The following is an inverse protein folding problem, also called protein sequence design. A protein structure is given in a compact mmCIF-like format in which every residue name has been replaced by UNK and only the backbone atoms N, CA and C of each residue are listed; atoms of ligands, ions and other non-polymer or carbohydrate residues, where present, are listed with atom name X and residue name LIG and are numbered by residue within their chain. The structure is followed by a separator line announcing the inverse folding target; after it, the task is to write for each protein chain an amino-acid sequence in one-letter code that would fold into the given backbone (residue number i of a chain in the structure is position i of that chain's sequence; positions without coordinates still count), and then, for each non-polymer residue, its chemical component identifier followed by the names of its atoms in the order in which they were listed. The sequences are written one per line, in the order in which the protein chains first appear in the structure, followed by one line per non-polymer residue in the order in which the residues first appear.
data_IF_628121805799
#
_entry.id   IF_628121805799
#
_cell.length_a   1.000
_cell.length_b   1.000
_cell.length_c   1.000
_cell.angle_alpha   90.00
_cell.angle_beta   90.00
_cell.angle_gamma   90.00
#
_symmetry.space_group_name_H-M   'P 1'
#
loop_
_entity.id
_entity.type
_entity.pdbx_description
1 polymer ?
#
# COMPACT_ATOMS: atom_id res chain seq x y z
N UNK A 1 -17.60 -2.63 11.32
CA UNK A 1 -16.34 -3.07 11.69
C UNK A 1 -15.64 -2.46 10.59
N UNK A 2 -14.30 -1.97 10.77
CA UNK A 2 -13.33 -1.39 10.40
C UNK A 2 -13.19 -1.99 8.64
N UNK A 3 -12.77 -1.49 7.75
CA UNK A 3 -12.60 -2.17 6.23
C UNK A 3 -11.48 -3.02 6.58
N UNK A 4 -10.86 -3.92 5.68
CA UNK A 4 -9.72 -4.96 5.86
C UNK A 4 -8.81 -4.49 5.16
N UNK A 5 -7.38 -4.43 5.06
CA UNK A 5 -6.82 -4.05 3.82
C UNK A 5 -5.90 -5.54 4.21
N UNK A 6 -5.48 -5.78 2.87
CA UNK A 6 -4.71 -7.19 2.25
C UNK A 6 -3.89 -6.66 1.23
N UNK A 7 -2.56 -7.65 1.19
CA UNK A 7 -1.85 -7.96 0.11
C UNK A 7 -1.60 -9.70 -0.33
N UNK A 8 -2.45 -9.55 -1.74
CA UNK A 8 -2.19 -11.07 -1.81
C UNK A 8 -0.68 -10.82 -2.74
N UNK A 9 0.05 -12.53 -2.86
CA UNK A 9 1.09 -12.65 -2.97
C UNK A 9 2.13 -12.79 -1.66
N UNK A 10 1.49 -11.92 -0.89
CA UNK A 10 2.07 -11.00 0.84
C UNK A 10 2.02 -12.44 1.40
N UNK A 11 3.13 -12.60 2.17
CA UNK A 11 2.93 -13.54 3.54
C UNK A 11 3.05 -12.36 4.66
N UNK A 12 1.70 -12.50 5.65
CA UNK A 12 1.89 -11.62 6.75
C UNK A 12 2.20 -12.03 8.07
N UNK A 13 3.10 -11.26 8.39
CA UNK A 13 3.90 -11.37 9.86
C UNK A 13 3.24 -10.81 11.42
N UNK A 14 2.50 -11.90 12.10
CA UNK A 14 1.99 -11.18 13.19
C UNK A 14 2.75 -10.74 14.17
N UNK A 15 4.45 -10.83 14.05
CA UNK A 15 5.49 -10.30 15.49
C UNK A 15 5.31 -8.65 14.51
N UNK A 16 4.97 -8.26 13.42
CA UNK A 16 5.80 -7.24 13.01
C UNK A 16 4.61 -6.65 12.46
N UNK A 17 3.62 -7.33 12.22
CA UNK A 17 1.69 -6.72 12.12
C UNK A 17 2.23 -6.06 10.71
N UNK A 18 2.94 -6.95 9.58
CA UNK A 18 2.90 -6.14 8.09
C UNK A 18 3.17 -8.04 7.11
N UNK A 19 2.47 -7.57 6.18
CA UNK A 19 2.70 -8.15 5.03
C UNK A 19 4.25 -7.99 4.37
N UNK A 20 4.80 -9.09 4.13
CA UNK A 20 6.05 -9.32 3.39
C UNK A 20 6.02 -9.68 1.74
N UNK A 21 6.61 -8.67 0.92
CA UNK A 21 6.64 -9.63 -0.48
C UNK A 21 8.09 -9.51 -0.96
N UNK A 22 9.22 -10.52 -1.50
CA UNK A 22 10.28 -10.39 -2.10
C UNK A 22 9.91 -10.34 -3.58
N UNK A 23 10.94 -9.24 -3.97
CA UNK A 23 10.62 -8.66 -5.66
C UNK A 23 11.75 -9.06 -5.86
N UNK A 24 11.63 -10.22 -6.47
CA UNK A 24 13.39 -10.71 -7.47
C UNK A 24 13.61 -9.36 -8.31
N UNK A 25 15.21 -9.10 -7.46
CA UNK A 25 15.76 -8.60 -8.45
C UNK A 25 17.01 -8.59 -9.51
N UNK A 26 16.08 -8.40 -10.56
CA UNK A 26 17.21 -8.11 -11.80
C UNK A 26 17.46 -7.29 -12.53
N UNK A 27 18.65 -7.16 -13.18
CA UNK A 27 19.20 -5.80 -13.04
C UNK A 27 18.66 -4.86 -13.98
N UNK A 28 17.75 -6.03 -15.40
CA UNK A 28 17.35 -5.04 -16.38
C UNK A 28 15.50 -4.66 -15.31
N UNK A 29 15.29 -5.52 -15.33
CA UNK A 29 13.71 -5.22 -14.11
C UNK A 29 13.85 -3.69 -13.37
N UNK A 30 15.13 -3.49 -12.47
CA UNK A 30 15.33 -2.95 -11.68
C UNK A 30 15.46 -1.77 -12.22
N UNK A 31 16.12 -1.64 -13.41
CA UNK A 31 16.60 -0.31 -14.12
C UNK A 31 15.29 -0.25 -14.77
N UNK A 32 14.10 -0.75 -14.80
CA UNK A 32 12.91 -0.32 -15.38
C UNK A 32 12.15 0.64 -14.54
N UNK A 33 12.80 0.33 -13.14
CA UNK A 33 11.98 0.37 -12.04
C UNK A 33 10.38 -0.22 -11.64
N UNK A 34 10.39 -1.33 -11.97
CA UNK A 34 8.74 -1.48 -11.57
C UNK A 34 8.93 -2.00 -10.07
N UNK A 35 8.03 -2.01 -9.21
CA UNK A 35 7.79 -2.38 -8.00
C UNK A 35 6.02 -2.57 -7.98
N UNK A 36 6.09 -4.01 -8.50
CA UNK A 36 4.37 -4.49 -8.12
C UNK A 36 4.09 -5.18 -7.21
N UNK A 37 2.83 -4.85 -7.05
CA UNK A 37 2.35 -5.67 -5.95
C UNK A 37 0.43 -5.61 -5.98
N UNK A 38 -0.23 -6.70 -5.26
CA UNK A 38 -1.71 -6.87 -5.20
C UNK A 38 -2.05 -6.27 -3.74
N UNK A 39 -3.57 -5.40 -3.67
CA UNK A 39 -4.15 -5.79 -2.78
C UNK A 39 -5.64 -5.75 -2.98
N UNK A 40 -6.37 -5.75 -1.75
CA UNK A 40 -7.80 -5.86 -1.56
C UNK A 40 -7.85 -5.25 -0.39
N UNK A 41 -9.24 -4.13 -0.62
CA UNK A 41 -9.65 -3.66 0.52
C UNK A 41 -11.08 -4.21 0.73
N UNK A 42 -11.41 -4.75 1.89
CA UNK A 42 -12.69 -5.90 1.87
C UNK A 42 -13.76 -4.68 3.01
N UNK A 43 -15.01 -4.53 3.00
CA UNK A 43 -15.70 -4.13 4.34
C UNK A 43 -16.46 -5.17 4.20
N UNK A 44 -16.56 -5.63 6.09
CA UNK A 44 -17.59 -6.50 6.19
C UNK A 44 -19.28 -6.08 6.52
N UNK A 45 -19.13 -4.68 6.95
CA UNK A 45 -20.30 -4.02 7.22
C UNK A 45 -20.48 -3.87 5.76
N UNK A 46 -21.88 -4.47 5.55
CA UNK A 46 -22.75 -4.67 4.62
C UNK A 46 -24.05 -3.44 4.98
N UNK A 47 -24.24 -2.28 4.03
CA UNK A 47 -25.79 -1.68 3.85
C UNK A 47 -26.08 -2.32 3.06
N UNK A 48 -27.38 -2.87 2.71
CA UNK A 48 -28.02 -3.80 1.32
C UNK A 48 -26.84 -4.38 1.06
N UNK A 49 -26.42 -5.56 1.67
CA UNK A 49 -25.30 -6.37 0.94
C UNK A 49 -24.12 -6.04 0.38
N UNK A 50 -24.16 -4.31 0.58
CA UNK A 50 -22.78 -4.20 -0.08
C UNK A 50 -21.89 -3.37 1.05
N UNK A 51 -20.34 -3.35 1.14
CA UNK A 51 -19.38 -3.13 1.53
C UNK A 51 -19.46 -1.94 0.85
N UNK A 52 -19.09 -0.85 1.85
CA UNK A 52 -18.61 0.39 1.04
C UNK A 52 -17.15 0.91 1.79
N UNK A 53 -16.49 1.19 0.61
CA UNK A 53 -15.12 1.97 1.25
C UNK A 53 -15.21 3.03 0.54
N UNK A 54 -15.30 4.53 1.62
CA UNK A 54 -15.69 6.18 1.72
C UNK A 54 -14.27 6.49 0.98
N UNK A 55 -12.96 5.84 1.49
CA UNK A 55 -11.78 6.70 0.58
C UNK A 55 -10.44 5.77 1.23
N UNK A 56 -9.55 5.33 0.42
CA UNK A 56 -8.68 4.47 0.36
C UNK A 56 -6.97 5.92 -0.14
N UNK A 57 -6.17 5.70 0.12
CA UNK A 57 -5.05 6.38 0.05
C UNK A 57 -3.62 5.52 0.42
N UNK A 58 -2.52 5.80 -0.27
CA UNK A 58 -1.10 5.43 -0.21
C UNK A 58 -0.32 6.10 0.66
N UNK A 59 0.46 5.33 1.32
CA UNK A 59 1.80 5.82 1.99
C UNK A 59 2.71 5.83 2.10
N UNK A 60 3.93 6.39 2.56
CA UNK A 60 5.52 5.28 2.54
C UNK A 60 5.13 5.36 4.72
N UNK A 61 5.33 4.55 4.68
CA UNK A 61 5.18 4.31 6.84
C UNK A 61 7.25 4.72 6.68
N UNK A 62 7.01 5.45 7.53
CA UNK A 62 8.54 6.04 8.22
C UNK A 62 8.52 5.67 9.43
N UNK A 63 9.11 4.16 10.18
CA UNK A 63 9.64 3.81 10.97
C UNK A 63 10.38 4.59 11.91
N UNK A 64 11.06 5.07 11.16
CA UNK A 64 12.73 5.54 11.91
C UNK A 64 12.20 6.92 12.62
N UNK A 65 10.95 7.61 12.51
CA UNK A 65 10.64 8.63 12.57
C UNK A 65 9.50 8.91 13.90
N UNK A 66 9.23 7.57 14.77
CA UNK A 66 8.61 6.65 15.52
C UNK A 66 9.95 6.55 16.49
N UNK A 67 9.74 7.13 17.87
CA UNK A 67 10.36 6.92 18.92
C UNK A 67 10.37 5.66 19.74
N UNK A 68 10.77 5.15 20.84
CA UNK A 68 10.59 3.75 21.81
C UNK A 68 9.74 3.35 21.83
N UNK A 69 8.89 5.12 21.98
CA UNK A 69 7.38 4.78 23.00
C UNK A 69 6.28 4.80 21.99
N UNK A 70 6.83 5.50 20.50
CA UNK A 70 5.27 5.07 20.07
C UNK A 70 4.90 4.09 19.86
N UNK A 71 3.60 3.92 19.14
CA UNK A 71 2.25 2.57 18.62
C UNK A 71 3.80 2.43 17.40
N UNK A 72 4.15 1.23 16.72
CA UNK A 72 4.32 1.01 15.57
C UNK A 72 3.64 0.07 15.06
N UNK A 73 1.89 0.15 15.02
CA UNK A 73 1.61 -0.55 14.38
C UNK A 73 1.11 -0.43 12.69
N UNK A 74 1.69 0.36 11.91
CA UNK A 74 2.05 1.19 10.49
C UNK A 74 0.45 1.92 10.32
N UNK A 75 0.15 2.75 11.40
CA UNK A 75 -1.37 3.28 11.00
C UNK A 75 -0.75 4.83 10.44
N UNK A 76 -1.30 5.41 9.48
CA UNK A 76 -0.93 6.25 8.87
C UNK A 76 -0.81 7.44 9.91
N UNK A 77 0.33 8.31 10.33
CA UNK A 77 0.47 9.58 10.98
C UNK A 77 1.20 10.64 10.00
N UNK A 78 0.33 11.86 9.49
CA UNK A 78 0.82 12.68 8.92
C UNK A 78 1.93 13.37 8.81
N UNK A 79 2.25 13.80 10.40
CA UNK A 79 3.37 13.91 10.60
C UNK A 79 4.82 13.57 10.72
N UNK A 80 4.75 12.09 10.06
CA UNK A 80 5.63 11.11 10.38
C UNK A 80 5.88 10.62 8.77
N UNK A 81 4.42 10.49 8.04
CA UNK A 81 4.24 9.27 7.40
C UNK A 81 4.41 10.63 5.81
N UNK A 82 4.26 9.84 4.40
CA UNK A 82 4.22 10.48 3.68
C UNK A 82 3.31 10.19 2.69
N UNK A 83 1.82 10.59 2.38
CA UNK A 83 1.10 10.48 1.89
C UNK A 83 1.44 10.57 0.57
N UNK A 84 1.12 9.12 -0.39
CA UNK A 84 1.76 9.07 -2.03
C UNK A 84 0.43 9.91 -2.73
N UNK A 85 -0.94 9.71 -2.41
CA UNK A 85 -2.34 9.89 -2.69
C UNK A 85 -3.24 8.93 -2.42
N UNK A 86 -5.00 9.37 -2.77
CA UNK A 86 -5.84 8.91 -2.84
C UNK A 86 -5.93 7.58 -4.03
N UNK A 87 -6.37 6.74 -3.53
CA UNK A 87 -6.79 5.41 -4.72
C UNK A 87 -7.76 5.68 -6.02
N UNK A 88 -7.10 5.47 -7.10
CA UNK A 88 -8.23 5.53 -7.81
C UNK A 88 -8.04 4.63 -9.03
N UNK A 89 -9.57 4.11 -9.79
CA UNK A 89 -9.06 3.04 -10.53
C UNK A 89 -9.92 3.68 -11.61
N UNK A 90 -8.91 3.18 -12.82
CA UNK A 90 -9.41 4.01 -14.01
C UNK A 90 -10.76 2.62 -14.91
N UNK A 91 -11.10 2.88 -15.88
CA UNK A 91 -11.86 2.50 -16.72
C UNK A 91 -11.59 1.13 -17.43
N UNK A 92 -10.30 0.66 -17.04
CA UNK A 92 -9.29 -0.31 -17.61
C UNK A 92 -8.95 -1.21 -16.01
N UNK A 93 -9.52 -0.86 -14.79
CA UNK A 93 -8.97 -1.52 -13.68
C UNK A 93 -7.84 -1.25 -13.20
N UNK A 94 -7.04 -0.37 -13.93
CA UNK A 94 -5.47 0.36 -13.44
C UNK A 94 -5.82 1.29 -12.19
N UNK A 95 -4.63 1.20 -11.42
CA UNK A 95 -4.80 2.04 -10.52
C UNK A 95 -4.10 3.13 -10.37
N UNK A 96 -4.57 4.02 -10.10
CA UNK A 96 -3.46 5.77 -10.05
C UNK A 96 -3.94 6.51 -8.62
N UNK A 97 -3.20 7.42 -7.90
CA UNK A 97 -2.60 8.56 -7.57
C UNK A 97 -3.59 9.65 -7.61
N UNK A 98 -4.37 10.38 -6.83
CA UNK A 98 -4.63 11.32 -7.26
C UNK A 98 -4.61 11.70 -5.54
N UNK A 99 -4.68 13.38 -6.14
CA UNK A 99 -4.36 14.54 -4.77
C UNK A 99 -5.75 14.59 -4.01
N UNK A 100 -6.90 14.32 -4.52
CA UNK A 100 -8.31 14.48 -4.13
C UNK A 100 -8.67 12.97 -3.75
N UNK A 101 -9.48 12.58 -2.41
CA UNK A 101 -10.23 11.85 -2.42
C UNK A 101 -11.01 11.75 -3.64
N UNK A 102 -11.60 9.87 -4.21
CA UNK A 102 -12.62 9.90 -4.90
C UNK A 102 -13.77 9.74 -4.42
N UNK A 103 -14.29 10.96 -4.86
CA UNK A 103 -15.73 11.12 -4.01
C UNK A 103 -17.35 9.55 -4.38
N UNK A 104 -16.80 9.56 -5.77
CA UNK A 104 -17.98 8.21 -5.90
C UNK A 104 -17.60 7.97 -7.27
N UNK A 105 -18.69 7.27 -7.85
CA UNK A 105 -18.25 6.78 -9.36
C UNK A 105 -17.60 5.57 -9.52
N UNK A 106 -17.72 4.95 -11.10
CA UNK A 106 -16.45 4.04 -10.90
C UNK A 106 -15.17 4.19 -10.89
N UNK A 107 -14.68 5.41 -10.32
CA UNK A 107 -13.20 5.02 -9.89
C UNK A 107 -12.57 4.73 -8.65
N UNK A 108 -13.86 4.65 -7.57
CA UNK A 108 -13.55 4.05 -6.19
C UNK A 108 -13.07 2.82 -5.79
N UNK A 109 -12.97 2.71 -5.19
CA UNK A 109 -12.02 1.18 -4.95
C UNK A 109 -13.54 0.62 -4.78
N UNK A 110 -13.23 -0.83 -4.59
CA UNK A 110 -14.67 -2.01 -4.58
C UNK A 110 -14.36 -2.62 -3.94
N UNK A 111 -15.48 -2.87 -2.85
CA UNK A 111 -14.60 -3.87 -1.67
C UNK A 111 -14.39 -5.52 -2.24
N UNK A 112 -13.72 -5.97 -2.05
CA UNK A 112 -13.54 -7.18 -1.97
C UNK A 112 -12.91 -7.56 -3.88
N UNK A 113 -12.69 -6.34 -4.36
CA UNK A 113 -11.24 -6.87 -5.79
C UNK A 113 -10.48 -6.88 -5.55
N UNK A 114 -9.44 -7.22 -5.67
CA UNK A 114 -8.46 -7.32 -6.15
C UNK A 114 -7.50 -6.54 -7.35
N UNK A 115 -6.68 -5.62 -6.73
CA UNK A 115 -5.91 -4.57 -7.93
C UNK A 115 -4.59 -4.74 -7.64
N UNK A 116 -4.12 -4.57 -8.96
CA UNK A 116 -2.62 -5.15 -9.57
C UNK A 116 -1.97 -3.19 -9.58
N UNK A 117 -0.79 -2.67 -8.56
CA UNK A 117 -0.73 -1.90 -8.88
C UNK A 117 1.08 -2.20 -9.50
N UNK A 118 0.83 -2.27 -10.76
CA UNK A 118 2.27 -2.07 -11.87
C UNK A 118 3.11 -1.74 -11.92
N UNK A 119 3.36 -0.47 -11.77
CA UNK A 119 4.54 -0.04 -11.34
C UNK A 119 4.37 1.47 -10.18
N UNK A 120 4.89 0.91 -8.82
CA UNK A 120 4.64 1.45 -7.83
C UNK A 120 5.88 2.81 -7.63
N UNK A 121 7.05 2.76 -8.31
CA UNK A 121 8.38 3.79 -8.85
C UNK A 121 7.59 5.19 -9.14
N UNK A 122 6.94 4.98 -10.50
CA UNK A 122 6.35 5.84 -10.81
C UNK A 122 5.19 6.02 -10.53
N UNK A 123 4.21 5.55 -10.83
CA UNK A 123 3.07 5.83 -9.23
C UNK A 123 3.36 6.72 -8.06
N UNK A 124 4.14 6.25 -7.56
CA UNK A 124 4.31 7.08 -6.10
C UNK A 124 4.32 8.61 -6.40
N UNK A 125 5.16 9.08 -7.65
CA UNK A 125 5.88 10.24 -7.55
C UNK A 125 6.68 10.87 -6.73
N UNK A 126 7.41 9.50 -5.68
CA UNK A 126 8.08 10.05 -5.04
C UNK A 126 9.29 10.01 -4.67
N UNK A 127 10.64 10.62 -4.60
CA UNK A 127 11.77 10.97 -4.46
C UNK A 127 12.54 9.70 -4.98
N UNK A 128 13.06 9.53 -5.99
CA UNK A 128 13.76 8.36 -6.78
C UNK A 128 15.18 7.81 -5.69
N UNK A 129 15.67 9.01 -5.04
CA UNK A 129 16.80 8.59 -4.11
C UNK A 129 16.32 8.21 -2.94
N UNK A 130 15.45 8.80 -2.22
CA UNK A 130 14.98 8.23 -1.17
C UNK A 130 14.34 6.61 -1.53
N UNK A 131 13.45 6.69 -2.36
CA UNK A 131 13.26 5.21 -2.29
C UNK A 131 13.92 4.24 -2.47
N UNK A 132 14.76 4.58 -3.48
CA UNK A 132 16.12 3.13 -3.82
C UNK A 132 16.76 3.65 -2.20
N UNK A 133 16.78 4.37 -1.59
CA UNK A 133 17.77 3.91 -0.11
C UNK A 133 16.86 2.91 0.80
N UNK A 134 15.69 3.36 0.83
CA UNK A 134 14.52 2.62 1.11
C UNK A 134 14.76 1.42 1.20
N UNK A 135 14.73 0.81 -0.30
CA UNK A 135 14.52 -0.71 -0.84
C UNK A 135 15.69 -1.19 -0.74
N UNK A 136 16.88 -0.67 -0.68
CA UNK A 136 18.44 -1.11 -0.49
C UNK A 136 18.50 -1.67 0.94
N UNK A 137 18.11 -0.89 1.88
CA UNK A 137 17.67 -0.70 3.36
C UNK A 137 17.04 -1.81 3.83
N UNK A 138 16.21 -2.21 3.24
CA UNK A 138 14.92 -3.02 3.15
C UNK A 138 13.76 -2.17 4.34
N UNK A 139 13.61 -1.32 4.09
CA UNK A 139 12.99 -0.28 5.13
C UNK A 139 12.04 0.30 4.32
N UNK A 140 11.81 -0.47 3.07
CA UNK A 140 10.62 0.37 2.19
C UNK A 140 9.36 -0.55 2.70
N UNK A 141 8.23 0.23 3.87
CA UNK A 141 7.11 -0.15 3.84
C UNK A 141 5.97 0.76 3.03
N UNK A 142 4.96 0.24 2.37
CA UNK A 142 4.21 0.83 1.73
C UNK A 142 2.99 0.68 2.75
N UNK A 143 1.72 1.69 3.14
CA UNK A 143 1.07 1.03 3.66
C UNK A 143 -0.47 1.81 2.60
N UNK A 144 -1.68 1.44 3.00
CA UNK A 144 -2.80 1.57 2.60
C UNK A 144 -3.94 1.66 3.60
N UNK A 145 -4.37 2.64 3.94
CA UNK A 145 -5.33 3.09 4.77
C UNK A 145 -6.86 3.34 3.80
N UNK A 146 -7.54 2.85 4.22
CA UNK A 146 -9.43 2.66 4.22
C UNK A 146 -10.17 3.30 5.28
N UNK A 147 -11.34 3.78 4.74
CA UNK A 147 -12.15 4.03 5.80
C UNK A 147 -13.35 3.48 5.06
N UNK A 148 -13.82 3.42 6.20
CA UNK A 148 -15.59 3.00 5.22
C UNK A 148 -17.10 4.25 5.82
N UNK A 149 -18.19 4.64 5.52
CA UNK A 149 -19.28 5.64 5.60
C UNK A 149 -19.23 5.48 7.03
N UNK A 150 -18.48 4.72 8.44
CA UNK A 150 -18.99 4.70 9.39
C UNK A 150 -17.77 4.89 10.33
N UNK A 151 -16.90 5.75 10.13
CA UNK A 151 -15.77 6.28 10.63
C UNK A 151 -14.61 4.91 11.15
N UNK A 152 -15.04 4.41 10.56
CA UNK A 152 -14.37 2.57 10.62
C UNK A 152 -12.84 3.27 9.76
N UNK A 153 -11.62 2.39 10.23
CA UNK A 153 -9.98 2.82 9.79
C UNK A 153 -9.53 1.15 9.89
N UNK A 154 -8.96 1.30 8.52
CA UNK A 154 -8.52 -0.10 8.33
C UNK A 154 -7.08 -0.09 7.49
N UNK A 155 -6.25 -0.31 7.88
CA UNK A 155 -4.49 -0.19 6.87
C UNK A 155 -3.97 -1.37 7.55
N UNK A 156 -2.97 -1.37 6.97
CA UNK A 156 -1.93 -2.59 6.65
C UNK A 156 -0.54 -2.03 5.82
N UNK A 157 0.69 -2.63 6.42
CA UNK A 157 1.76 -2.47 5.54
C UNK A 157 2.42 -3.43 4.51
N UNK A 158 2.93 -3.09 3.75
CA UNK A 158 3.72 -3.85 2.89
C UNK A 158 5.30 -3.64 2.90
N UNK A 159 5.98 -4.46 3.28
CA UNK A 159 7.01 -4.38 3.21
C UNK A 159 7.90 -4.84 2.19
N UNK A 160 8.04 -3.87 1.03
CA UNK A 160 8.84 -4.69 -0.03
C UNK A 160 10.28 -4.69 0.07
N UNK A 161 10.76 -5.99 -0.01
CA UNK A 161 12.58 -5.97 -0.35
C UNK A 161 13.03 -6.53 -1.42
N UNK A 162 13.92 -6.44 -1.96
CA UNK A 162 14.15 -6.72 -3.22
C UNK A 162 15.83 -8.07 -3.16
N UNK A 163 15.26 -9.26 -3.49
CA UNK A 163 16.11 -10.28 -3.51
C UNK A 163 16.92 -10.64 -4.82
N UNK A 164 18.29 -10.46 -4.33
CA UNK A 164 19.54 -10.32 -5.68
C UNK A 164 19.36 -11.64 -6.53
N UNK A 165 18.89 -11.65 -7.43
CA UNK A 165 18.90 -13.44 -8.47
C UNK A 165 20.46 -13.83 -8.24
N UNK A 166 21.21 -12.56 -8.43
CA UNK A 166 22.63 -13.69 -8.50
C UNK A 166 23.26 -14.53 -7.66
N UNK A 167 22.59 -13.86 -6.31
CA UNK A 167 23.24 -14.15 -4.71
C UNK A 167 21.95 -15.29 -4.03
N UNK A 168 21.18 -15.63 -4.86
CA UNK A 168 20.09 -16.66 -4.57
C UNK A 168 20.48 -18.00 -5.11
N UNK A 169 20.30 -18.79 -3.60
CA UNK A 169 20.62 -20.59 -3.70
C UNK A 169 19.58 -20.90 -4.05
#
# INVERSE_FOLDING_TARGET
SAPQVSYTDAVYDDTQKAYSSYIKYNYTKFADRKLNFNFMISDADLIDGRGIINEAFMYVYNEEKRGDTDVKDGKFDSSKDKRLGYISIDGSGNVSLTSMPVSSGSSKVKSGVEYTVDNFWSLSGADDASLRQKLSDGTLKIGIQATDGHNGVGYAILNLQVKDLFNMD
#
